data_IF_444949916530
#
_entry.id   IF_444949916530
#
_cell.length_a   1.000
_cell.length_b   1.000
_cell.length_c   1.000
_cell.angle_alpha   90.00
_cell.angle_beta   90.00
_cell.angle_gamma   90.00
#
_symmetry.space_group_name_H-M   'P 1'
#
loop_
_entity.id
_entity.type
_entity.pdbx_description
1 polymer ?
#
# COMPACT_ATOMS: atom_id res chain seq x y z
N UNK A 1 3.53 8.45 20.97
CA UNK A 1 4.18 7.86 21.07
C UNK A 1 4.27 8.14 18.98
N UNK A 2 5.01 8.30 17.90
CA UNK A 2 5.29 8.65 17.11
C UNK A 2 4.18 7.76 16.11
N UNK A 3 3.85 7.88 14.84
CA UNK A 3 2.85 6.93 13.81
C UNK A 3 3.66 6.60 13.18
N UNK A 4 3.77 5.53 12.28
CA UNK A 4 3.90 5.14 10.70
C UNK A 4 2.53 4.87 10.37
N UNK A 5 2.32 5.75 9.22
CA UNK A 5 1.06 5.48 8.77
C UNK A 5 1.20 5.50 7.28
N UNK A 6 0.40 4.15 6.90
CA UNK A 6 0.42 3.60 5.14
C UNK A 6 -0.98 3.98 4.68
N UNK A 7 -1.34 5.01 3.99
CA UNK A 7 -2.27 4.66 3.30
C UNK A 7 -2.80 3.82 1.79
N UNK A 8 -3.53 3.32 1.50
CA UNK A 8 -3.63 2.15 0.26
C UNK A 8 -4.14 3.87 -0.67
N UNK A 9 -3.39 3.85 -1.90
CA UNK A 9 -4.20 4.91 -2.91
C UNK A 9 -6.04 4.48 -2.92
N UNK A 10 -6.52 5.39 -3.28
CA UNK A 10 -8.06 5.54 -3.89
C UNK A 10 -8.43 4.62 -4.92
N UNK A 11 -9.80 3.98 -5.24
CA UNK A 11 -10.10 3.37 -5.86
C UNK A 11 -9.82 4.08 -7.77
N UNK A 12 -9.04 3.32 -8.35
CA UNK A 12 -8.46 3.42 -9.47
C UNK A 12 -8.98 2.70 -10.97
N UNK A 13 -8.68 3.38 -12.06
CA UNK A 13 -9.53 2.86 -13.46
C UNK A 13 -8.97 0.94 -12.89
N UNK A 14 -7.76 0.70 -13.12
CA UNK A 14 -7.39 -0.49 -12.98
C UNK A 14 -7.91 -1.26 -11.59
N UNK A 15 -8.43 -0.87 -10.74
CA UNK A 15 -9.05 -1.68 -9.76
C UNK A 15 -10.95 -1.69 -10.50
N UNK A 16 -11.18 -1.24 -10.62
CA UNK A 16 -12.23 -1.46 -11.63
C UNK A 16 -12.35 -2.13 -12.83
N UNK A 17 -11.83 -2.07 -13.46
CA UNK A 17 -11.20 -3.10 -14.78
C UNK A 17 -10.36 -4.26 -14.33
N UNK A 18 -10.52 -4.32 -13.62
CA UNK A 18 -9.40 -5.59 -12.63
C UNK A 18 -8.14 -6.25 -13.62
N UNK A 19 -7.33 -4.87 -13.91
CA UNK A 19 -5.95 -5.14 -14.87
C UNK A 19 -5.00 -5.08 -13.84
N UNK A 20 -4.26 -5.61 -14.35
CA UNK A 20 -2.75 -5.58 -13.40
C UNK A 20 -2.12 -4.37 -14.14
N UNK A 21 -1.56 -3.53 -13.69
CA UNK A 21 -1.24 -2.22 -14.05
C UNK A 21 0.47 -2.09 -13.84
N UNK A 22 0.68 -2.81 -12.69
CA UNK A 22 2.20 -2.63 -12.30
C UNK A 22 2.34 -1.24 -11.93
N UNK A 23 3.65 -1.08 -12.35
CA UNK A 23 4.38 0.60 -11.83
C UNK A 23 4.16 1.32 -13.36
N UNK A 24 4.26 0.86 -14.50
CA UNK A 24 4.44 1.49 -15.75
C UNK A 24 3.53 1.87 -16.34
N UNK A 25 1.52 1.26 -16.14
CA UNK A 25 0.49 1.35 -17.06
C UNK A 25 0.11 2.32 -16.25
N UNK A 26 -0.12 3.46 -16.76
CA UNK A 26 -1.12 4.89 -15.59
C UNK A 26 -2.37 4.41 -15.81
N UNK A 27 -3.14 4.61 -14.41
CA UNK A 27 -4.24 4.27 -13.94
C UNK A 27 -4.30 5.62 -13.21
N UNK A 28 -5.51 5.86 -13.24
CA UNK A 28 -6.13 7.54 -12.69
C UNK A 28 -7.25 6.92 -11.85
N UNK A 29 -6.92 8.01 -10.71
CA UNK A 29 -8.36 8.14 -9.50
C UNK A 29 -9.69 8.07 -10.60
N UNK A 30 -10.47 6.90 -10.04
CA UNK A 30 -11.58 7.26 -10.58
C UNK A 30 -12.79 8.11 -9.62
N UNK A 31 -13.78 8.83 -9.83
CA UNK A 31 -14.56 9.59 -9.04
C UNK A 31 -15.10 9.49 -7.82
N UNK A 32 -15.02 8.15 -7.70
CA UNK A 32 -15.50 7.61 -6.25
C UNK A 32 -14.20 7.04 -5.22
N UNK A 33 -12.76 6.70 -6.33
CA UNK A 33 -11.66 6.71 -5.37
C UNK A 33 -10.99 8.15 -4.77
N UNK A 34 -11.20 9.40 -5.48
CA UNK A 34 -10.87 11.14 -4.80
C UNK A 34 -12.17 10.64 -3.84
N UNK A 35 -13.40 10.41 -3.73
CA UNK A 35 -14.48 10.95 -2.75
C UNK A 35 -13.43 9.89 -1.39
N UNK A 36 -13.10 8.72 -1.64
CA UNK A 36 -12.45 7.74 -0.65
C UNK A 36 -11.57 8.23 0.30
N UNK A 37 -10.67 8.60 -0.79
CA UNK A 37 -9.41 9.74 0.18
C UNK A 37 -10.07 10.87 0.77
N UNK A 38 -10.82 11.38 0.30
CA UNK A 38 -11.14 12.71 0.55
C UNK A 38 -11.92 12.57 2.21
N UNK A 39 -12.63 11.07 2.30
CA UNK A 39 -13.16 10.84 3.40
C UNK A 39 -12.19 10.46 4.57
N UNK A 40 -11.49 9.73 4.35
CA UNK A 40 -10.08 8.84 5.02
C UNK A 40 -9.24 9.97 5.72
N UNK A 41 -8.71 10.99 4.63
CA UNK A 41 -8.40 11.73 4.97
C UNK A 41 -8.67 13.47 5.95
N UNK A 42 -9.69 13.15 6.47
CA UNK A 42 -10.27 13.83 7.83
C UNK A 42 -10.19 13.17 8.97
N UNK A 43 -9.83 11.61 8.69
CA UNK A 43 -9.24 11.11 9.96
C UNK A 43 -7.79 11.57 10.24
N UNK A 44 -7.15 12.00 9.31
CA UNK A 44 -5.60 12.83 9.67
C UNK A 44 -5.57 13.88 9.77
N UNK A 45 -6.60 14.70 9.71
CA UNK A 45 -6.92 15.62 10.39
C UNK A 45 -6.41 16.91 11.96
N UNK A 46 -6.49 15.78 12.91
CA UNK A 46 -5.96 15.64 13.78
C UNK A 46 -4.88 14.66 14.43
N UNK A 47 -4.41 14.32 13.62
CA UNK A 47 -2.70 13.75 13.50
C UNK A 47 -2.14 14.76 12.89
N UNK A 48 -0.88 15.16 14.10
CA UNK A 48 0.26 15.81 13.43
C UNK A 48 0.88 14.94 12.52
N UNK A 49 0.69 15.19 11.34
CA UNK A 49 1.77 14.73 10.47
C UNK A 49 3.02 15.70 10.16
N UNK A 50 3.95 14.98 9.87
CA UNK A 50 5.06 15.68 9.83
C UNK A 50 5.74 15.46 8.93
N UNK A 51 5.84 14.15 7.81
CA UNK A 51 6.30 13.95 6.70
C UNK A 51 5.06 13.15 5.67
N UNK A 52 5.63 13.05 4.60
CA UNK A 52 4.74 12.40 3.51
C UNK A 52 5.51 11.83 2.82
N UNK A 53 5.29 10.54 2.64
CA UNK A 53 6.12 9.78 1.24
C UNK A 53 5.21 9.27 0.58
N UNK A 54 5.50 8.98 -0.93
CA UNK A 54 4.46 9.21 -1.82
C UNK A 54 5.40 7.88 -2.97
N UNK A 55 4.81 7.09 -3.37
CA UNK A 55 5.08 5.88 -4.50
C UNK A 55 4.91 6.75 -5.63
N UNK A 56 5.89 6.37 -6.55
CA UNK A 56 5.92 8.09 -8.08
C UNK A 56 5.18 7.21 -8.57
N UNK A 57 3.60 6.36 -8.41
CA UNK A 57 2.77 6.30 -9.82
C UNK A 57 1.75 7.26 -9.58
N UNK A 58 1.00 7.70 -10.55
CA UNK A 58 0.04 8.31 -11.17
C UNK A 58 -1.38 8.43 -9.94
N UNK A 59 -1.70 6.89 -9.68
CA UNK A 59 -2.78 6.66 -8.81
C UNK A 59 -2.68 7.28 -7.21
N UNK A 60 -1.26 6.65 -6.73
CA UNK A 60 -0.74 7.16 -6.13
C UNK A 60 -0.52 9.26 -5.41
N UNK A 61 -0.27 9.30 -6.65
CA UNK A 61 0.31 10.97 -6.80
C UNK A 61 -1.32 11.48 -6.64
N UNK A 62 -2.22 10.87 -6.91
CA UNK A 62 -3.17 11.56 -7.04
C UNK A 62 -3.90 11.71 -6.12
N UNK A 63 -3.82 10.38 -5.20
CA UNK A 63 -4.23 10.09 -3.77
C UNK A 63 -3.57 11.44 -2.76
N UNK A 64 -1.68 11.10 -3.36
CA UNK A 64 -1.38 12.16 -2.70
C UNK A 64 -1.70 13.91 -2.53
N UNK A 65 -1.89 14.30 -3.72
CA UNK A 65 -2.37 15.53 -3.95
C UNK A 65 -3.56 16.12 -3.27
N UNK A 66 -4.54 15.22 -2.59
CA UNK A 66 -5.76 15.35 -2.28
C UNK A 66 -5.32 15.20 -0.82
N UNK A 67 -4.78 14.17 -0.06
CA UNK A 67 -4.45 14.48 0.96
C UNK A 67 -3.83 15.56 1.38
N UNK A 68 -2.51 16.01 0.34
CA UNK A 68 -1.76 17.22 0.94
C UNK A 68 -2.16 18.30 1.19
N UNK A 69 -3.74 18.63 -0.09
CA UNK A 69 -4.02 19.52 -0.01
C UNK A 69 -5.13 19.74 1.61
N UNK A 70 -5.61 19.03 1.75
CA UNK A 70 -6.04 19.17 2.55
C UNK A 70 -5.59 19.36 3.89
N UNK A 71 -4.43 18.46 4.33
CA UNK A 71 -3.17 18.80 5.37
C UNK A 71 -2.37 19.84 5.15
N UNK A 72 -2.55 20.90 4.18
CA UNK A 72 -1.37 21.79 3.91
C UNK A 72 0.01 21.59 3.96
N UNK A 73 0.51 20.41 3.10
CA UNK A 73 1.60 20.02 3.61
C UNK A 73 2.04 19.18 2.00
N UNK A 74 3.50 19.43 1.71
CA UNK A 74 4.25 18.59 0.59
C UNK A 74 4.02 16.91 0.85
N UNK A 75 4.77 16.72 -0.15
CA UNK A 75 5.37 15.45 0.05
C UNK A 75 6.33 15.03 -1.16
N UNK A 76 7.14 13.84 -0.49
CA UNK A 76 8.54 13.33 -0.96
C UNK A 76 8.03 11.97 -1.74
N UNK A 77 8.91 11.65 -2.92
CA UNK A 77 8.71 10.37 -3.88
C UNK A 77 9.61 9.93 -3.03
N UNK A 78 9.14 8.15 -2.56
CA UNK A 78 9.67 7.36 -2.26
C UNK A 78 9.85 5.81 -2.70
N UNK A 79 10.95 5.43 -3.64
CA UNK A 79 10.69 4.60 -4.53
C UNK A 79 10.46 3.13 -3.98
N UNK A 80 10.95 2.94 -2.62
CA UNK A 80 10.62 1.62 -1.60
C UNK A 80 9.29 1.85 -1.40
N UNK A 81 8.30 2.62 -1.88
CA UNK A 81 7.04 2.58 -1.81
C UNK A 81 5.90 1.73 -2.99
N UNK A 82 7.00 1.18 -4.17
CA UNK A 82 6.31 1.08 -5.31
C UNK A 82 5.39 -0.38 -4.84
N UNK A 83 4.60 -0.64 -5.61
CA UNK A 83 3.78 -1.71 -5.54
C UNK A 83 4.64 -2.64 -6.05
N UNK A 84 4.68 -4.41 -6.10
CA UNK A 84 5.11 -5.12 -6.24
C UNK A 84 5.39 -5.14 -7.78
N UNK A 85 6.20 -5.51 -8.45
CA UNK A 85 7.08 -5.64 -9.91
C UNK A 85 6.06 -6.88 -10.24
N UNK A 86 5.37 -6.51 -11.18
CA UNK A 86 4.05 -7.77 -11.77
C UNK A 86 5.17 -8.31 -13.03
N UNK A 87 6.12 -7.63 -14.04
CA UNK A 87 6.78 -8.66 -15.08
C UNK A 87 6.05 -8.56 -16.03
N UNK A 88 5.88 -9.61 -16.49
CA UNK A 88 4.74 -10.09 -17.88
C UNK A 88 3.55 -9.95 -17.54
N UNK A 89 3.22 -9.94 -15.97
CA UNK A 89 1.79 -9.80 -15.79
C UNK A 89 1.17 -8.65 -16.07
N UNK A 90 1.92 -7.62 -16.16
CA UNK A 90 1.70 -6.28 -16.74
C UNK A 90 0.29 -6.06 -17.56
N UNK A 91 -0.79 -6.02 -17.85
CA UNK A 91 -1.50 -5.16 -18.58
C UNK A 91 -2.42 -6.80 -18.48
N UNK A 92 -2.72 -8.03 -17.82
CA UNK A 92 -3.26 -8.89 -18.21
C UNK A 92 -4.52 -8.47 -17.19
N UNK A 93 -6.01 -9.48 -17.22
CA UNK A 93 -6.98 -9.12 -16.49
C UNK A 93 -6.53 -10.32 -15.64
N UNK A 94 -7.25 -9.77 -14.40
CA UNK A 94 -7.11 -10.67 -13.24
C UNK A 94 -8.17 -12.05 -13.69
N UNK A 95 -9.39 -12.05 -14.27
CA UNK A 95 -9.74 -13.38 -14.31
C UNK A 95 -8.75 -13.91 -15.04
N UNK A 96 -7.92 -13.80 -16.12
CA UNK A 96 -7.67 -14.05 -17.19
C UNK A 96 -6.34 -15.15 -16.61
N UNK A 97 -5.67 -14.36 -15.64
CA UNK A 97 -4.34 -14.81 -14.86
C UNK A 97 -5.27 -15.86 -14.23
N UNK A 98 -5.77 -16.10 -13.60
CA UNK A 98 -6.51 -17.23 -12.78
C UNK A 98 -6.45 -18.73 -13.57
N UNK A 99 -7.67 -18.32 -14.63
CA UNK A 99 -7.75 -19.53 -15.65
C UNK A 99 -7.01 -19.87 -16.53
N UNK A 100 -5.89 -19.21 -16.51
CA UNK A 100 -4.75 -19.89 -17.50
C UNK A 100 -3.43 -20.52 -16.14
N UNK A 101 -3.46 -19.79 -14.92
CA UNK A 101 -2.36 -20.26 -14.17
C UNK A 101 -2.71 -20.78 -12.96
N UNK A 102 -4.21 -20.98 -12.64
CA UNK A 102 -4.60 -21.35 -11.52
C UNK A 102 -4.71 -19.58 -10.54
N UNK A 103 -4.90 -19.80 -9.12
CA UNK A 103 -4.68 -18.58 -8.02
C UNK A 103 -3.09 -18.55 -7.41
N UNK A 104 -2.94 -18.15 -8.69
CA UNK A 104 -1.41 -17.54 -8.85
C UNK A 104 -1.17 -16.02 -7.73
N UNK A 105 -2.06 -15.42 -7.41
CA UNK A 105 -2.30 -14.57 -6.42
C UNK A 105 -1.61 -15.30 -4.75
N UNK A 106 -2.17 -16.28 -4.52
CA UNK A 106 -2.10 -16.51 -3.53
C UNK A 106 -0.18 -17.13 -3.11
N UNK A 107 0.50 -16.99 -4.44
CA UNK A 107 1.96 -17.32 -4.55
C UNK A 107 2.61 -15.94 -4.35
N UNK A 108 1.96 -14.48 -4.70
CA UNK A 108 2.97 -13.13 -4.79
C UNK A 108 3.24 -13.28 -2.65
N UNK A 109 2.94 -13.84 -1.71
CA UNK A 109 3.22 -13.57 -0.37
C UNK A 109 4.30 -14.57 -0.30
N UNK A 110 4.62 -15.98 -0.84
CA UNK A 110 5.81 -16.56 -0.99
C UNK A 110 6.95 -15.96 -1.16
N UNK A 111 8.13 -16.03 -0.25
CA UNK A 111 9.20 -15.52 0.02
C UNK A 111 9.52 -15.64 -1.35
N UNK A 112 9.77 -16.47 -1.71
CA UNK A 112 10.53 -17.01 -3.30
C UNK A 112 9.66 -17.88 -3.85
N UNK A 113 9.24 -17.41 -4.77
CA UNK A 113 8.57 -18.73 -5.94
C UNK A 113 8.91 -18.68 -7.55
N UNK A 114 9.47 -19.79 -7.91
CA UNK A 114 9.99 -19.99 -8.74
C UNK A 114 9.28 -19.50 -9.97
N UNK A 115 7.82 -20.06 -9.77
CA UNK A 115 7.01 -19.79 -11.22
C UNK A 115 6.96 -18.13 -11.49
N UNK A 116 6.81 -17.57 -10.34
CA UNK A 116 6.65 -15.86 -10.54
C UNK A 116 7.62 -15.13 -10.76
N UNK A 117 9.26 -16.05 -10.65
CA UNK A 117 10.26 -15.45 -11.18
C UNK A 117 10.48 -15.82 -12.53
N UNK A 118 9.68 -17.00 -13.39
CA UNK A 118 9.77 -16.59 -14.47
C UNK A 118 9.07 -15.72 -15.28
N UNK A 119 7.68 -14.87 -14.61
CA UNK A 119 7.51 -14.09 -15.38
C UNK A 119 8.11 -12.75 -14.74
N UNK A 120 9.05 -12.34 -14.13
CA UNK A 120 9.31 -11.33 -13.87
C UNK A 120 8.92 -10.80 -12.62
N UNK A 121 8.54 -11.57 -12.03
CA UNK A 121 7.70 -10.47 -10.43
C UNK A 121 8.49 -10.83 -9.71
N UNK A 122 8.53 -9.65 -9.14
CA UNK A 122 9.50 -8.94 -7.54
C UNK A 122 9.02 -9.97 -6.72
N UNK A 123 10.07 -10.69 -5.92
CA UNK A 123 9.78 -11.82 -4.64
C UNK A 123 9.15 -11.21 -3.46
N UNK A 124 8.51 -11.50 -2.38
CA UNK A 124 7.76 -10.61 -1.99
C UNK A 124 8.96 -10.40 -0.81
N UNK A 125 9.99 -11.26 -0.57
CA UNK A 125 11.25 -11.14 0.14
C UNK A 125 11.58 -9.19 -0.33
N UNK A 126 11.87 -9.26 -1.35
CA UNK A 126 12.35 -7.89 -2.23
C UNK A 126 11.49 -6.86 -1.73
N UNK A 127 10.06 -6.92 -1.77
CA UNK A 127 9.31 -5.79 -1.16
C UNK A 127 9.40 -5.83 0.20
N UNK A 128 9.32 -6.95 1.09
CA UNK A 128 9.78 -6.81 2.57
C UNK A 128 11.30 -6.29 2.66
N UNK A 129 12.10 -6.42 1.99
CA UNK A 129 12.98 -5.96 2.42
C UNK A 129 13.11 -4.33 1.86
N UNK A 130 12.69 -3.78 0.66
CA UNK A 130 13.12 -1.95 0.50
C UNK A 130 11.41 -1.47 1.62
N UNK A 131 10.75 -2.32 2.02
CA UNK A 131 9.93 -2.00 3.11
C UNK A 131 10.69 -1.74 4.16
N UNK A 132 11.02 -2.60 5.13
CA UNK A 132 11.83 -2.60 6.36
C UNK A 132 13.07 -1.40 6.24
N UNK A 133 14.17 -1.15 5.12
CA UNK A 133 15.20 -0.14 5.01
C UNK A 133 14.21 1.00 5.39
N UNK A 134 12.60 1.41 4.55
CA UNK A 134 12.27 2.42 4.82
C UNK A 134 11.93 2.98 6.24
N UNK A 135 11.17 1.44 6.96
CA UNK A 135 10.48 1.52 8.01
C UNK A 135 11.89 1.95 9.42
N UNK A 136 12.80 1.46 8.96
CA UNK A 136 14.47 1.30 9.80
C UNK A 136 14.31 2.96 10.02
N UNK A 137 14.55 3.61 8.63
CA UNK A 137 15.03 4.60 8.18
C UNK A 137 14.13 5.80 9.01
N UNK A 138 12.62 5.41 8.95
CA UNK A 138 12.15 6.40 9.85
C UNK A 138 12.24 6.32 11.20
N UNK A 139 12.34 5.47 11.84
CA UNK A 139 13.07 4.88 13.60
C UNK A 139 14.31 5.89 13.28
N UNK A 140 15.35 6.05 13.16
CA UNK A 140 16.39 6.36 13.08
C UNK A 140 16.42 7.56 12.51
N UNK A 141 15.38 8.78 11.81
CA UNK A 141 15.37 10.12 11.24
C UNK A 141 14.47 10.54 11.90
N UNK A 142 13.62 9.98 12.01
CA UNK A 142 11.91 10.19 12.61
C UNK A 142 11.28 9.96 13.71
N UNK A 143 12.14 9.79 14.96
CA UNK A 143 12.15 8.82 16.04
C UNK A 143 10.89 9.28 16.65
N UNK A 144 10.65 11.19 16.86
CA UNK A 144 9.75 11.38 17.16
C UNK A 144 8.12 11.94 16.02
N UNK A 145 8.26 11.66 15.05
CA UNK A 145 7.44 12.47 13.82
C UNK A 145 6.18 11.19 13.51
N UNK A 146 5.14 11.85 13.10
CA UNK A 146 4.31 10.92 12.82
C UNK A 146 4.29 11.31 11.27
N UNK A 147 4.93 9.86 10.75
CA UNK A 147 4.79 9.94 8.60
C UNK A 147 3.74 9.38 8.22
N UNK A 148 2.96 9.96 7.32
CA UNK A 148 2.33 9.40 6.24
C UNK A 148 3.47 8.60 4.70
N UNK A 149 3.01 7.09 4.64
CA UNK A 149 2.94 6.73 3.34
C UNK A 149 2.17 6.24 2.64
N UNK A 150 2.00 6.90 1.59
CA UNK A 150 0.83 6.73 0.36
C UNK A 150 1.25 5.49 -0.45
N UNK A 151 0.68 4.33 -0.77
CA UNK A 151 1.60 3.13 -1.20
C UNK A 151 0.26 2.28 -1.65
N UNK A 152 0.81 1.09 -1.82
CA UNK A 152 -0.56 0.05 -2.46
C UNK A 152 -0.31 -0.92 -1.63
N UNK A 153 -1.38 -2.32 -2.23
CA UNK A 153 -1.64 -3.06 -1.19
C UNK A 153 -0.04 -4.22 -0.78
N UNK A 154 0.53 -4.76 -1.41
CA UNK A 154 1.89 -5.18 -1.55
C UNK A 154 2.75 -4.72 -0.53
N UNK A 155 3.29 -3.43 -0.51
CA UNK A 155 3.80 -2.82 0.53
C UNK A 155 3.14 -3.01 1.32
N UNK A 156 2.14 -2.53 2.08
CA UNK A 156 1.49 -2.57 3.42
C UNK A 156 1.21 -3.96 3.85
N UNK A 157 0.85 -5.14 2.97
CA UNK A 157 0.84 -6.45 3.22
C UNK A 157 2.40 -6.86 4.10
N UNK A 158 3.53 -6.30 3.14
CA UNK A 158 4.34 -6.46 3.91
C UNK A 158 5.14 -6.11 4.69
N UNK A 159 4.73 -4.32 5.13
CA UNK A 159 4.90 -4.17 6.41
C UNK A 159 4.26 -4.93 7.75
N UNK A 160 3.11 -4.85 7.57
CA UNK A 160 2.21 -6.09 8.35
C UNK A 160 3.39 -7.57 9.19
N UNK A 161 3.53 -7.99 7.33
CA UNK A 161 3.77 -9.23 7.67
C UNK A 161 5.66 -9.27 8.12
N UNK A 162 6.26 -8.01 8.37
CA UNK A 162 7.57 -7.97 8.96
C UNK A 162 7.21 -7.70 10.75
N UNK A 163 6.24 -7.08 10.79
CA UNK A 163 5.10 -6.77 12.54
C UNK A 163 5.05 -8.59 13.13
N UNK A 164 4.12 -9.09 12.45
CA UNK A 164 3.28 -10.60 12.94
C UNK A 164 3.89 -11.64 12.05
N UNK A 165 4.89 -11.78 11.33
CA UNK A 165 5.40 -13.03 10.77
C UNK A 165 4.46 -13.97 9.77
N UNK A 166 3.52 -13.35 9.77
CA UNK A 166 2.35 -14.07 8.81
C UNK A 166 3.23 -14.62 7.26
N UNK A 167 2.06 -16.30 7.48
CA UNK A 167 2.44 -17.15 6.23
C UNK A 167 1.73 -16.18 5.25
N UNK A 168 2.09 -16.91 3.59
CA UNK A 168 1.56 -16.22 2.16
C UNK A 168 0.09 -16.80 2.58
N UNK A 169 -1.00 -17.68 3.33
CA UNK A 169 -1.97 -17.59 3.22
C UNK A 169 -3.00 -16.93 4.01
N UNK A 170 -2.40 -16.27 4.98
CA UNK A 170 -3.11 -15.27 5.96
C UNK A 170 -2.89 -14.08 5.43
N UNK A 171 -1.77 -13.67 4.94
CA UNK A 171 -1.44 -12.65 3.83
C UNK A 171 -2.86 -12.60 2.73
N UNK A 172 -2.64 -13.52 1.87
CA UNK A 172 -3.63 -13.10 1.04
C UNK A 172 -5.07 -13.21 1.65
N UNK A 173 -5.24 -13.37 2.11
CA UNK A 173 -7.10 -13.22 2.86
C UNK A 173 -7.23 -11.86 3.66
N UNK A 174 -6.32 -11.60 3.77
CA UNK A 174 -6.21 -9.75 4.12
C UNK A 174 -6.55 -8.83 3.05
N UNK A 175 -7.74 -8.28 3.21
CA UNK A 175 -8.49 -7.66 2.36
C UNK A 175 -7.48 -5.70 3.22
N UNK A 176 -6.94 -5.24 1.89
CA UNK A 176 -6.46 -4.10 2.23
C UNK A 176 -7.39 -3.04 1.58
N UNK A 177 -8.53 -2.14 2.13
CA UNK A 177 -9.09 -1.47 1.35
C UNK A 177 -8.55 -0.52 0.74
N UNK A 178 -9.22 -0.17 -0.46
CA UNK A 178 -8.76 1.64 -1.44
C UNK A 178 -8.77 2.46 -0.47
N UNK A 179 -8.02 3.91 0.32
CA UNK A 179 -7.99 4.87 0.57
C UNK A 179 -8.00 4.34 2.07
N UNK A 180 -7.84 3.32 2.47
CA UNK A 180 -8.00 2.68 4.04
C UNK A 180 -6.53 3.20 4.62
N UNK A 181 -6.12 2.92 6.22
CA UNK A 181 -4.79 3.78 6.74
C UNK A 181 -4.84 2.05 7.92
N UNK A 182 -3.71 1.97 6.95
CA UNK A 182 -3.06 0.73 8.12
C UNK A 182 -1.77 1.42 9.24
N UNK A 183 -2.35 1.74 10.40
CA UNK A 183 -1.78 2.29 11.22
C UNK A 183 -0.37 1.52 12.29
N UNK A 184 1.05 1.51 12.29
CA UNK A 184 2.08 1.19 13.34
C UNK A 184 1.82 2.46 14.26
N UNK A 185 2.77 1.98 15.61
CA UNK A 185 3.10 2.63 16.50
C UNK A 185 4.39 2.40 16.65
N UNK A 186 5.38 3.31 16.62
CA UNK A 186 6.93 2.92 17.08
C UNK A 186 6.66 3.13 18.62
N UNK A 187 7.63 2.47 19.44
CA UNK A 187 8.32 2.40 21.00
C UNK A 187 9.52 1.44 20.68
N UNK A 188 10.25 2.02 21.14
CA UNK A 188 11.70 1.93 21.72
C UNK A 188 12.42 0.94 20.34
N UNK A 189 12.53 1.34 19.31
CA UNK A 189 12.89 0.64 18.13
C UNK A 189 12.47 -0.45 17.61
N UNK A 190 10.98 -0.79 18.29
CA UNK A 190 9.79 -1.62 17.86
C UNK A 190 8.63 -0.83 17.12
N UNK A 191 7.66 -1.70 16.34
CA UNK A 191 6.66 -1.08 15.94
C UNK A 191 5.79 -2.24 16.41
N UNK A 192 4.66 -1.64 16.89
CA UNK A 192 2.99 -2.63 16.95
C UNK A 192 1.80 -1.63 16.08
N UNK A 193 1.23 -3.05 15.31
CA UNK A 193 0.18 -2.59 14.55
C UNK A 193 -1.11 -2.17 15.40
N UNK A 194 -1.49 -1.05 15.18
CA UNK A 194 -2.46 -0.72 15.90
C UNK A 194 -4.11 -0.60 15.11
N UNK A 195 -4.10 -0.41 13.80
CA UNK A 195 -5.28 -0.28 12.86
C UNK A 195 -4.95 -0.67 11.64
N UNK A 196 -6.06 -1.46 11.00
CA UNK A 196 -5.95 -1.89 9.43
C UNK A 196 -7.38 -1.57 9.21
N UNK A 197 -7.22 -1.43 7.54
CA UNK A 197 -8.17 -0.73 7.43
C UNK A 197 -9.23 0.21 8.05
N UNK A 198 -8.58 1.35 8.69
CA UNK A 198 -9.14 2.45 9.26
C UNK A 198 -10.10 3.86 8.25
N UNK A 199 -11.11 3.64 8.65
CA UNK A 199 -12.15 4.40 7.39
C UNK A 199 -13.59 4.50 7.83
N UNK A 200 -14.36 4.96 7.09
CA UNK A 200 -15.77 5.23 7.68
C UNK A 200 -16.51 4.08 7.64
N UNK A 201 -17.33 3.12 8.68
CA UNK A 201 -17.99 2.18 8.74
C UNK A 201 -18.76 1.98 7.56
N UNK A 202 -19.44 3.15 7.01
CA UNK A 202 -20.15 2.63 5.64
C UNK A 202 -19.76 2.24 4.25
N UNK A 203 -18.50 1.86 4.68
CA UNK A 203 -17.85 1.67 3.38
C UNK A 203 -17.14 0.07 3.57
N UNK A 204 -17.67 -0.33 4.61
CA UNK A 204 -17.49 -1.45 4.68
C UNK A 204 -18.93 -2.85 4.28
N UNK A 205 -19.87 -1.77 3.62
CA UNK A 205 -21.09 -1.93 3.72
C UNK A 205 -20.56 -1.65 2.22
N UNK A 206 -20.85 -1.33 1.47
CA UNK A 206 -20.69 -0.56 0.33
C UNK A 206 -19.69 -1.08 -0.94
N UNK A 207 -18.16 -1.80 -0.34
CA UNK A 207 -17.50 -2.34 -1.12
C UNK A 207 -17.16 -3.96 -0.66
#
# INVERSE_FOLDING_TARGET
>A
MPLAIFMRHGQADNNVNRILVGRYIESHLTEYGKQQVADTSKYLKNVPIEKVYVSPVTRTIETAKIVCKLLGMSYEIDERLYEIELGKLVGMHFEEIIHKHGNLFLKFYNEDDAMLARYGVESFASVKSRVKHLLDEIIKIQQDKNVLMITHLDPIKAAISILLDLKAEALYRWHIRNASLTILKHETNLYSLSGVNVMGMHRYIDE
#
